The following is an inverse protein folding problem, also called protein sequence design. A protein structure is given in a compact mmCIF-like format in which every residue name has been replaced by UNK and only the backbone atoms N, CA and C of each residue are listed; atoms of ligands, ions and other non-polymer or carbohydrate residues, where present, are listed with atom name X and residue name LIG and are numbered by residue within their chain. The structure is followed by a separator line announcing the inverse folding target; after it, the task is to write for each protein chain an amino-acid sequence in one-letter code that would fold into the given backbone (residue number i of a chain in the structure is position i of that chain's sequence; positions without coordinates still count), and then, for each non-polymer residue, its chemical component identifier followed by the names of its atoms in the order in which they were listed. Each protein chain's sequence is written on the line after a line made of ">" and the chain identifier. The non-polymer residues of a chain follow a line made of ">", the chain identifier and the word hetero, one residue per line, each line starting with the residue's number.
data_IF_669100182165
#
_entry.id   IF_669100182165
#
_cell.length_a   1.000
_cell.length_b   1.000
_cell.length_c   1.000
_cell.angle_alpha   90.00
_cell.angle_beta   90.00
_cell.angle_gamma   90.00
#
_symmetry.space_group_name_H-M   'P 1'
#
loop_
_entity.id
_entity.type
_entity.pdbx_description
1 polymer ?
#
# COMPACT_ATOMS: atom_id res chain seq x y z
N UNK A 1 12.45 -13.19 -24.13
CA UNK A 1 11.49 -12.92 -23.11
C UNK A 1 11.76 -13.16 -22.04
N UNK A 2 12.91 -13.52 -21.05
CA UNK A 2 13.59 -14.37 -19.83
C UNK A 2 14.17 -13.18 -19.50
N UNK A 3 15.11 -11.76 -20.49
CA UNK A 3 15.42 -10.59 -19.66
C UNK A 3 14.21 -9.47 -19.71
N UNK A 4 13.13 -9.58 -19.95
CA UNK A 4 12.04 -8.32 -19.64
C UNK A 4 11.27 -8.62 -18.52
N UNK A 5 11.19 -9.96 -18.26
CA UNK A 5 10.69 -10.38 -16.95
C UNK A 5 11.46 -9.95 -15.19
N UNK A 6 12.80 -9.83 -16.00
CA UNK A 6 13.97 -10.13 -14.81
C UNK A 6 14.04 -8.39 -14.55
N UNK A 7 13.47 -7.44 -15.96
CA UNK A 7 13.49 -6.12 -15.77
C UNK A 7 12.71 -5.83 -14.96
N UNK A 8 11.14 -5.74 -15.14
CA UNK A 8 9.95 -5.47 -14.36
C UNK A 8 10.12 -6.26 -12.65
N UNK A 9 10.53 -6.85 -12.79
CA UNK A 9 10.91 -7.73 -10.93
C UNK A 9 11.98 -6.68 -10.58
N UNK A 10 12.78 -6.19 -11.05
CA UNK A 10 13.92 -5.13 -10.38
C UNK A 10 13.67 -3.54 -10.46
N UNK A 11 12.36 -3.08 -10.75
CA UNK A 11 11.80 -2.06 -10.95
C UNK A 11 10.68 -1.91 -10.11
N UNK A 12 10.14 -3.25 -9.68
CA UNK A 12 9.01 -3.15 -8.54
C UNK A 12 9.81 -3.76 -7.24
N UNK A 13 11.02 -3.92 -7.26
CA UNK A 13 11.52 -4.45 -5.96
C UNK A 13 12.04 -2.95 -5.46
N UNK A 14 12.91 -2.21 -6.21
CA UNK A 14 13.51 -0.77 -6.20
C UNK A 14 12.36 0.17 -5.97
N UNK A 15 11.38 0.15 -6.23
CA UNK A 15 10.33 1.26 -6.40
C UNK A 15 9.17 0.95 -4.89
N UNK A 16 9.27 -0.51 -4.68
CA UNK A 16 8.56 -1.04 -2.67
C UNK A 16 9.67 -0.31 -2.28
N UNK A 17 11.18 -0.54 -1.88
CA UNK A 17 12.36 0.18 -1.14
C UNK A 17 12.48 2.03 -1.66
N UNK A 18 12.12 2.46 -2.34
CA UNK A 18 11.75 3.68 -2.00
C UNK A 18 10.51 4.05 -1.61
N UNK A 19 9.58 3.66 -1.51
CA UNK A 19 8.39 3.66 -0.99
C UNK A 19 8.26 3.67 0.05
N UNK A 20 9.20 2.08 1.14
CA UNK A 20 9.45 2.02 2.52
C UNK A 20 10.53 3.46 2.68
N UNK A 21 11.11 3.92 2.16
CA UNK A 21 12.38 4.72 2.64
C UNK A 21 11.32 6.20 2.92
N UNK A 22 10.97 6.74 1.83
CA UNK A 22 9.87 7.05 2.21
C UNK A 22 8.68 7.78 3.53
N UNK A 23 8.17 6.44 4.09
CA UNK A 23 7.43 6.05 4.71
C UNK A 23 8.55 5.84 6.07
N UNK A 24 9.32 5.52 6.19
CA UNK A 24 10.42 5.67 7.11
C UNK A 24 11.07 6.59 7.51
N UNK A 25 11.49 7.45 6.96
CA UNK A 25 12.14 8.64 6.75
C UNK A 25 11.44 10.16 6.90
N UNK A 26 10.31 10.05 5.96
CA UNK A 26 9.59 10.88 6.58
C UNK A 26 8.00 10.82 7.37
N UNK A 27 7.33 9.88 7.00
CA UNK A 27 5.98 9.57 7.22
C UNK A 27 5.85 9.29 8.89
N UNK A 28 7.05 8.10 9.14
CA UNK A 28 7.10 7.59 10.91
C UNK A 28 7.33 8.90 11.74
N UNK A 29 8.42 9.44 11.56
CA UNK A 29 8.73 10.53 12.32
C UNK A 29 7.24 11.88 13.06
N UNK A 30 6.73 11.94 11.59
CA UNK A 30 5.44 12.89 11.28
C UNK A 30 4.51 12.69 12.55
N UNK A 31 4.06 10.97 12.25
CA UNK A 31 3.31 9.97 12.91
C UNK A 31 3.59 9.77 14.49
N UNK A 32 4.91 9.84 14.69
CA UNK A 32 5.21 9.58 16.15
C UNK A 32 5.72 10.95 16.63
N UNK A 33 5.65 12.45 16.65
CA UNK A 33 5.40 13.44 16.69
C UNK A 33 3.72 13.31 17.59
N UNK A 34 2.27 12.83 16.67
CA UNK A 34 1.20 12.60 17.39
C UNK A 34 1.19 11.85 18.63
N UNK A 35 0.57 12.51 19.69
CA UNK A 35 0.39 12.20 20.96
C UNK A 35 -0.39 10.54 21.38
N UNK A 36 -1.46 10.82 19.96
CA UNK A 36 -2.03 9.53 20.15
C UNK A 36 -1.42 8.26 19.84
N UNK A 37 -0.11 8.22 19.26
CA UNK A 37 0.71 6.85 19.22
C UNK A 37 1.77 7.54 19.89
N UNK A 38 2.26 7.07 21.33
CA UNK A 38 3.59 6.28 22.35
C UNK A 38 4.92 6.09 21.37
N UNK A 39 5.66 7.27 21.05
CA UNK A 39 7.17 7.21 20.56
C UNK A 39 7.71 5.39 20.60
N UNK A 40 7.07 4.65 20.81
CA UNK A 40 7.90 2.95 21.13
C UNK A 40 6.78 2.47 20.98
N UNK A 41 6.45 1.95 20.48
CA UNK A 41 5.66 1.13 19.89
C UNK A 41 6.42 -0.34 19.77
N UNK A 42 8.21 -0.15 19.27
CA UNK A 42 8.44 -1.17 19.35
C UNK A 42 8.80 -2.07 20.71
N UNK A 43 9.13 -1.45 21.36
CA UNK A 43 9.09 -1.63 22.84
C UNK A 43 8.17 -2.29 23.55
N UNK A 44 6.88 -2.01 23.10
CA UNK A 44 5.73 -2.36 23.47
C UNK A 44 5.23 -3.99 23.49
N UNK A 45 5.55 -4.74 24.46
CA UNK A 45 5.63 -6.14 24.52
C UNK A 45 4.38 -6.29 25.60
N UNK A 46 3.36 -7.50 25.32
CA UNK A 46 3.10 -8.16 26.39
C UNK A 46 3.32 -9.53 26.59
N UNK A 47 3.58 -9.61 28.12
CA UNK A 47 4.64 -11.12 28.57
C UNK A 47 3.45 -11.92 29.27
N UNK A 48 3.14 -12.93 28.16
CA UNK A 48 1.53 -13.89 28.73
C UNK A 48 2.11 -15.18 29.53
N UNK A 49 3.74 -15.70 29.98
CA UNK A 49 4.16 -16.08 31.01
C UNK A 49 5.34 -15.91 31.48
N UNK A 50 5.47 -15.26 32.62
CA UNK A 50 7.03 -15.07 33.12
C UNK A 50 8.01 -15.87 32.89
N UNK A 51 9.34 -15.51 32.85
CA UNK A 51 10.47 -16.49 33.03
C UNK A 51 11.17 -16.39 34.71
N UNK A 52 11.94 -16.70 34.75
CA UNK A 52 12.27 -16.63 36.17
C UNK A 52 13.08 -15.66 36.82
N UNK A 53 13.73 -15.05 35.63
CA UNK A 53 14.23 -13.64 35.70
C UNK A 53 13.12 -12.44 36.32
N UNK A 54 11.69 -12.76 36.50
CA UNK A 54 10.82 -11.60 35.88
C UNK A 54 10.67 -10.40 37.23
N UNK A 55 11.30 -9.34 37.05
CA UNK A 55 11.25 -8.40 37.80
C UNK A 55 10.47 -7.16 37.63
N UNK A 56 9.32 -7.59 39.41
CA UNK A 56 8.29 -6.96 39.39
C UNK A 56 8.01 -5.14 39.68
N UNK A 57 9.60 -4.63 39.77
CA UNK A 57 9.43 -2.96 39.94
C UNK A 57 9.71 -3.06 38.52
N UNK A 58 9.41 -3.44 37.70
CA UNK A 58 9.26 -2.78 35.95
C UNK A 58 7.95 -3.19 35.38
N UNK A 59 7.35 -2.07 34.85
CA UNK A 59 5.78 -1.67 34.40
C UNK A 59 5.61 -3.64 33.66
N UNK A 60 7.26 -4.23 32.52
CA UNK A 60 7.02 -5.03 31.91
C UNK A 60 7.67 -6.05 32.16
N UNK A 61 8.65 -6.32 33.51
CA UNK A 61 9.25 -7.52 33.56
C UNK A 61 10.56 -7.19 33.22
N UNK A 62 10.66 -6.84 32.01
CA UNK A 62 12.40 -6.61 31.22
C UNK A 62 12.16 -5.64 30.46
N UNK A 63 13.63 -5.16 29.76
CA UNK A 63 13.68 -4.53 29.38
C UNK A 63 13.59 -4.37 27.81
N UNK A 64 14.24 -5.25 27.31
CA UNK A 64 13.61 -5.94 25.86
C UNK A 64 13.18 -7.16 25.48
N UNK A 65 12.65 -6.79 24.51
CA UNK A 65 11.69 -8.34 23.95
C UNK A 65 12.36 -9.31 23.59
N UNK A 66 14.08 -9.04 23.53
CA UNK A 66 15.08 -10.05 22.84
C UNK A 66 15.43 -10.83 24.83
N UNK A 67 15.81 -9.66 25.97
CA UNK A 67 15.81 -10.15 27.13
C UNK A 67 14.74 -11.23 27.44
N UNK A 68 14.01 -10.81 27.08
CA UNK A 68 12.40 -11.74 27.52
C UNK A 68 12.42 -13.64 26.96
N UNK A 69 12.76 -13.45 25.34
CA UNK A 69 13.12 -14.31 25.00
C UNK A 69 13.94 -15.39 25.27
N UNK A 70 14.81 -14.61 25.01
CA UNK A 70 16.44 -15.46 25.77
C UNK A 70 16.50 -15.89 27.26
N UNK A 71 14.86 -15.32 28.24
CA UNK A 71 15.09 -15.91 29.38
C UNK A 71 13.60 -16.87 29.50
N UNK A 72 13.16 -17.14 27.90
CA UNK A 72 12.30 -18.27 27.81
C UNK A 72 10.58 -18.14 28.49
N UNK A 73 10.77 -16.67 28.02
CA UNK A 73 8.98 -16.30 28.68
C UNK A 73 8.68 -15.89 27.30
N UNK A 74 7.20 -16.14 26.86
CA UNK A 74 6.43 -16.09 25.98
C UNK A 74 5.99 -14.66 26.38
N UNK A 75 6.53 -14.22 24.94
CA UNK A 75 6.51 -12.12 24.75
C UNK A 75 5.36 -12.22 23.69
N UNK A 76 4.38 -11.47 23.94
CA UNK A 76 3.40 -11.21 22.86
C UNK A 76 4.18 -9.41 22.34
N UNK A 77 4.74 -9.55 21.38
CA UNK A 77 5.19 -8.30 20.85
C UNK A 77 4.43 -7.81 19.74
N UNK A 78 3.17 -7.22 20.21
CA UNK A 78 2.38 -6.51 19.34
C UNK A 78 2.65 -4.97 19.01
N UNK A 79 4.07 -4.69 19.59
CA UNK A 79 4.80 -3.62 19.21
C UNK A 79 5.02 -3.85 17.50
N UNK A 80 5.93 -4.66 17.39
CA UNK A 80 6.38 -5.25 15.93
C UNK A 80 5.20 -5.34 14.77
N UNK A 81 4.14 -6.19 15.29
CA UNK A 81 3.02 -6.44 14.25
C UNK A 81 2.14 -5.17 14.30
N UNK A 82 2.06 -3.67 15.02
CA UNK A 82 1.99 -2.71 14.56
C UNK A 82 2.35 -1.79 13.92
N UNK A 83 4.08 -2.03 14.12
CA UNK A 83 4.57 -1.47 12.90
C UNK A 83 4.69 -1.44 11.56
N UNK A 84 4.10 -2.81 11.34
CA UNK A 84 4.30 -3.57 10.31
C UNK A 84 2.92 -3.38 9.17
N UNK A 85 1.78 -2.82 10.37
CA UNK A 85 0.64 -3.00 9.73
C UNK A 85 0.69 -1.38 9.19
N UNK A 86 1.26 -0.15 10.49
CA UNK A 86 1.52 0.70 9.95
C UNK A 86 1.91 1.16 8.22
N UNK A 87 3.72 0.61 8.34
CA UNK A 87 3.82 0.76 7.41
C UNK A 87 3.37 -0.12 5.76
N UNK A 88 2.76 -0.78 5.95
CA UNK A 88 1.62 -1.15 5.23
C UNK A 88 0.74 -0.29 4.79
N UNK A 89 -0.02 0.67 5.33
CA UNK A 89 -1.18 1.52 5.44
C UNK A 89 -0.47 3.13 4.64
N UNK A 90 0.56 2.84 5.20
CA UNK A 90 1.54 3.98 4.89
C UNK A 90 2.08 4.00 3.31
N UNK A 91 2.79 2.52 2.77
CA UNK A 91 2.54 2.72 1.49
C UNK A 91 1.19 2.55 0.74
N UNK A 92 0.93 2.38 1.28
CA UNK A 92 -0.76 1.91 0.70
C UNK A 92 -1.36 3.34 0.33
N UNK A 93 -1.56 4.32 1.49
CA UNK A 93 -2.14 5.61 1.37
C UNK A 93 -0.64 6.62 0.33
N UNK A 94 0.35 6.48 0.05
CA UNK A 94 1.35 7.20 -0.54
C UNK A 94 1.13 6.79 -2.06
N UNK A 95 0.75 5.25 -2.54
CA UNK A 95 0.40 5.07 -3.91
C UNK A 95 -0.82 5.31 -4.32
N UNK A 96 -1.99 5.39 -2.76
CA UNK A 96 -3.39 6.06 -4.07
C UNK A 96 -3.31 8.06 -3.79
N UNK A 97 -2.33 8.50 -2.81
CA UNK A 97 -1.87 9.71 -3.29
C UNK A 97 -1.45 10.21 -4.78
N UNK A 98 -0.22 9.29 -5.04
CA UNK A 98 -0.14 9.48 -6.63
C UNK A 98 -1.00 9.21 -7.86
N UNK A 99 -1.66 8.34 -7.24
CA UNK A 99 -2.52 7.93 -8.40
C UNK A 99 -3.64 9.32 -8.28
N UNK A 100 -3.80 10.18 -7.22
CA UNK A 100 -4.83 10.93 -7.07
C UNK A 100 -4.12 12.01 -7.60
N UNK A 101 -2.99 12.39 -7.60
CA UNK A 101 -2.10 13.56 -8.20
C UNK A 101 -1.95 13.30 -9.50
N UNK A 102 -1.40 12.47 -10.24
CA UNK A 102 -1.32 11.75 -11.85
C UNK A 102 -3.00 11.98 -11.89
N UNK A 103 -3.97 11.47 -11.68
CA UNK A 103 -5.27 11.64 -12.06
C UNK A 103 -5.56 13.27 -12.09
N UNK A 104 -5.30 14.22 -11.35
CA UNK A 104 -5.58 15.68 -11.02
C UNK A 104 -4.86 16.62 -12.41
N UNK A 105 -3.56 15.69 -12.51
CA UNK A 105 -2.43 16.41 -13.42
C UNK A 105 -2.77 16.05 -14.79
N UNK A 106 -2.83 14.75 -15.52
CA UNK A 106 -2.74 14.36 -16.64
C UNK A 106 -4.27 14.91 -17.31
N UNK A 107 -5.32 15.19 -16.54
CA UNK A 107 -7.25 14.97 -17.05
C UNK A 107 -7.76 14.08 -17.91
N UNK A 108 -6.84 13.33 -18.52
CA UNK A 108 -6.74 11.87 -18.73
C UNK A 108 -7.09 10.78 -17.61
N UNK A 109 -8.33 10.21 -17.42
CA UNK A 109 -8.57 8.97 -16.95
C UNK A 109 -7.24 8.16 -17.94
N UNK A 110 -6.80 7.32 -16.88
CA UNK A 110 -6.30 6.28 -16.82
C UNK A 110 -6.71 5.06 -17.82
N UNK A 111 -7.32 5.16 -16.90
CA UNK A 111 -8.73 4.10 -17.47
C UNK A 111 -9.31 4.44 -19.09
N UNK A 112 -9.00 4.55 -19.89
CA UNK A 112 -9.85 4.76 -21.70
C UNK A 112 -10.72 4.03 -21.17
N UNK A 113 -12.21 4.55 -20.71
CA UNK A 113 -13.51 4.00 -20.50
C UNK A 113 -13.71 3.43 -22.30
N UNK A 114 -13.98 2.34 -22.12
CA UNK A 114 -14.50 1.77 -23.25
C UNK A 114 -16.07 1.06 -23.34
N UNK A 115 -16.45 1.44 -23.98
CA UNK A 115 -18.14 1.69 -24.14
C UNK A 115 -18.30 0.63 -25.36
N UNK A 116 -19.26 -0.31 -25.13
CA UNK A 116 -19.77 -1.22 -25.96
C UNK A 116 -20.00 -0.64 -27.52
N UNK A 117 -19.75 -1.05 -28.29
CA UNK A 117 -20.56 -0.10 -29.77
C UNK A 117 -21.75 -1.04 -29.67
N UNK A 118 -22.87 -0.03 -29.84
CA UNK A 118 -24.68 -0.58 -30.30
C UNK A 118 -24.53 -1.52 -31.47
N UNK A 119 -24.13 -1.76 -32.58
CA UNK A 119 -23.83 -2.73 -33.43
C UNK A 119 -23.46 -3.54 -33.60
N UNK A 120 -22.00 -3.42 -33.51
CA UNK A 120 -21.22 -5.20 -33.24
C UNK A 120 -20.84 -5.77 -31.70
N UNK A 121 -21.34 -4.95 -30.69
CA UNK A 121 -21.05 -4.90 -29.63
C UNK A 121 -19.32 -5.34 -28.85
N UNK A 122 -18.49 -5.23 -30.04
CA UNK A 122 -17.52 -5.04 -29.01
C UNK A 122 -16.55 -3.48 -28.46
N UNK A 123 -16.13 -3.67 -27.83
CA UNK A 123 -15.32 -2.72 -27.02
C UNK A 123 -14.80 -1.34 -27.47
N UNK A 124 -14.89 -0.06 -28.24
CA UNK A 124 -14.33 0.98 -28.31
C UNK A 124 -14.25 2.22 -27.71
N UNK A 125 -13.33 2.74 -28.19
CA UNK A 125 -13.02 3.87 -27.29
C UNK A 125 -14.37 5.12 -26.89
N UNK A 126 -14.82 5.55 -25.87
CA UNK A 126 -15.84 6.47 -25.73
C UNK A 126 -15.70 7.80 -26.79
N UNK A 127 -14.65 8.00 -27.05
CA UNK A 127 -14.43 9.47 -28.17
C UNK A 127 -14.23 8.86 -29.58
N UNK A 128 -14.58 7.68 -29.90
CA UNK A 128 -14.11 6.99 -31.23
C UNK A 128 -15.61 7.75 -32.15
N UNK A 129 -15.50 8.51 -33.21
CA UNK A 129 -17.16 8.57 -34.25
C UNK A 129 -17.40 7.34 -35.03
N UNK A 130 -16.15 6.25 -35.24
CA UNK A 130 -16.46 5.74 -36.11
C UNK A 130 -15.92 4.13 -36.02
N UNK A 131 -16.32 3.11 -35.75
CA UNK A 131 -16.36 2.12 -35.19
C UNK A 131 -15.35 1.16 -35.88
N UNK A 132 -14.31 0.58 -35.26
CA UNK A 132 -13.28 0.43 -35.96
C UNK A 132 -13.11 -1.57 -36.43
N UNK A 133 -13.98 -1.52 -35.66
CA UNK A 133 -14.62 -3.19 -35.72
C UNK A 133 -15.50 -3.30 -37.12
N UNK A 134 -16.82 -2.32 -36.94
CA UNK A 134 -17.69 -2.45 -38.06
C UNK A 134 -18.03 -1.23 -38.68
N UNK A 135 -16.93 -0.58 -39.15
CA UNK A 135 -17.33 0.41 -39.34
C UNK A 135 -17.95 1.61 -39.11
N UNK A 136 -19.20 1.69 -38.72
CA UNK A 136 -20.38 1.95 -38.22
C UNK A 136 -20.20 3.66 -37.78
N UNK A 137 -21.28 4.17 -37.73
CA UNK A 137 -21.34 5.20 -37.20
C UNK A 137 -21.82 5.39 -35.77
N UNK A 138 -20.81 5.48 -34.64
CA UNK A 138 -21.35 5.49 -32.87
C UNK A 138 -21.59 6.83 -32.71
N UNK A 139 -21.95 8.03 -33.52
CA UNK A 139 -22.39 9.24 -33.34
C UNK A 139 -23.81 10.02 -33.15
N UNK A 140 -24.43 8.77 -33.74
CA UNK A 140 -26.18 8.65 -33.42
C UNK A 140 -27.05 9.14 -34.58
N UNK A 141 -25.96 9.24 -35.66
CA UNK A 141 -26.22 9.64 -37.51
C UNK A 141 -27.10 8.65 -38.02
N UNK A 142 -26.94 7.43 -37.50
CA UNK A 142 -27.57 6.04 -37.96
C UNK A 142 -28.81 6.09 -37.34
N UNK A 143 -29.15 6.45 -36.33
CA UNK A 143 -30.48 6.52 -34.72
C UNK A 143 -31.31 6.88 -35.41
N UNK A 144 -31.40 8.09 -36.79
CA UNK A 144 -31.92 9.34 -37.30
C UNK A 144 -32.81 8.68 -38.52
N UNK A 145 -32.91 7.73 -38.58
CA UNK A 145 -33.29 7.55 -40.07
C UNK A 145 -35.15 6.69 -39.72
#
# INVERSE_FOLDING_TARGET
>A
TSTVLIQTTSLAASFTACANSLVSSIILPIISLLPFISRNLDSKFAILQSGPNYNVSISNGYNTPKQAIDDGAVVLAYGDFLDKIIRFLAIALALWVIALAYSRGSGDNIVKKQVKCKFCRKYISEKAKRCVNCTSWVDGREDRG
#
